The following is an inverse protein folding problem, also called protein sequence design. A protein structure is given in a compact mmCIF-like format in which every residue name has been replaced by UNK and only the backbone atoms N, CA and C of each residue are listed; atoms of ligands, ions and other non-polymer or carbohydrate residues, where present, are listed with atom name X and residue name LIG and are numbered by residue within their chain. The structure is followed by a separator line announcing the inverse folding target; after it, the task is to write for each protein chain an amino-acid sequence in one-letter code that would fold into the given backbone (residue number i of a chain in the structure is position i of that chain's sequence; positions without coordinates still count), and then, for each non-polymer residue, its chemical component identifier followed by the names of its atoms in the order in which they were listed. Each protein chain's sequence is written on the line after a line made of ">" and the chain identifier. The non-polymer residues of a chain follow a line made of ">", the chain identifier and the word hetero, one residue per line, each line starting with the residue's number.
data_IF_703702451984
#
_entry.id   IF_703702451984
#
_cell.length_a   1.000
_cell.length_b   1.000
_cell.length_c   1.000
_cell.angle_alpha   90.00
_cell.angle_beta   90.00
_cell.angle_gamma   90.00
#
_symmetry.space_group_name_H-M   'P 1'
#
loop_
_entity.id
_entity.type
_entity.pdbx_description
1 polymer ?
#
# COMPACT_ATOMS: atom_id res chain seq x y z
N UNK A 1 8.73 4.86 14.02
CA UNK A 1 8.58 4.62 12.61
C UNK A 1 7.30 3.47 12.77
N UNK A 2 6.42 3.61 11.94
CA UNK A 2 5.35 2.64 11.26
C UNK A 2 5.43 2.09 9.89
N UNK A 3 5.32 0.90 10.00
CA UNK A 3 5.62 -0.01 9.00
C UNK A 3 4.09 -0.82 8.53
N UNK A 4 3.67 -0.33 7.11
CA UNK A 4 2.54 -1.01 6.95
C UNK A 4 2.82 -2.06 6.18
N UNK A 5 2.65 -3.08 5.78
CA UNK A 5 2.35 -4.24 5.01
C UNK A 5 1.00 -4.88 4.96
N UNK A 6 0.43 -4.84 3.46
CA UNK A 6 -0.88 -5.41 3.11
C UNK A 6 -0.54 -5.81 1.65
N UNK A 7 -1.54 -7.07 2.28
CA UNK A 7 -1.69 -7.63 0.81
C UNK A 7 -2.67 -7.71 0.02
N UNK A 8 -3.13 -8.00 -0.86
CA UNK A 8 -4.44 -7.25 -1.89
C UNK A 8 -4.35 -8.76 -2.98
N UNK A 9 -5.53 -9.45 -3.42
CA UNK A 9 -5.76 -10.06 -4.30
C UNK A 9 -6.66 -9.58 -5.05
N UNK A 10 -6.27 -9.28 -6.23
CA UNK A 10 -7.56 -9.09 -7.46
C UNK A 10 -8.53 -10.51 -8.01
N UNK A 11 -9.79 -10.09 -8.32
CA UNK A 11 -10.53 -10.91 -9.51
C UNK A 11 -9.38 -10.71 -10.29
N UNK A 12 -8.98 -12.02 -11.16
CA UNK A 12 -8.37 -12.17 -12.35
C UNK A 12 -8.74 -11.11 -13.64
N UNK A 13 -10.07 -10.86 -13.60
CA UNK A 13 -10.42 -10.52 -14.47
C UNK A 13 -10.80 -8.79 -14.47
N UNK A 14 -10.16 -8.13 -12.69
CA UNK A 14 -9.93 -6.97 -12.50
C UNK A 14 -8.80 -6.99 -12.17
N UNK A 15 -7.75 -7.63 -12.65
CA UNK A 15 -6.15 -7.56 -12.53
C UNK A 15 -5.76 -6.02 -12.41
N UNK A 16 -5.71 -5.72 -13.97
CA UNK A 16 -5.45 -5.06 -14.06
C UNK A 16 -5.94 -3.42 -14.09
N UNK A 17 -7.29 -3.69 -13.71
CA UNK A 17 -7.82 -2.35 -12.99
C UNK A 17 -7.15 -1.83 -11.30
N UNK A 18 -7.20 -3.28 -11.20
CA UNK A 18 -6.15 -2.65 -9.38
C UNK A 18 -4.95 -2.23 -9.35
N UNK A 19 -4.44 -2.67 -10.75
CA UNK A 19 -2.99 -2.62 -11.34
C UNK A 19 -2.65 -0.76 -11.16
N UNK A 20 -3.60 -0.34 -11.87
CA UNK A 20 -3.79 0.71 -12.32
C UNK A 20 -3.94 1.85 -10.91
N UNK A 21 -5.44 1.47 -10.35
CA UNK A 21 -5.54 1.89 -9.17
C UNK A 21 -4.63 2.08 -8.06
N UNK A 22 -3.72 1.26 -7.89
CA UNK A 22 -2.33 1.07 -7.20
C UNK A 22 -1.42 2.22 -7.60
N UNK A 23 -1.38 1.77 -8.60
CA UNK A 23 0.43 2.82 -9.88
C UNK A 23 0.10 4.05 -9.56
N UNK A 24 -1.33 4.57 -9.12
CA UNK A 24 -2.05 5.91 -9.15
C UNK A 24 -1.68 6.27 -7.92
N UNK A 25 -1.62 5.67 -6.91
CA UNK A 25 -1.23 6.25 -5.50
C UNK A 25 -0.24 6.65 -5.51
N UNK A 26 0.95 5.96 -5.77
CA UNK A 26 2.37 5.98 -5.81
C UNK A 26 3.57 7.08 -5.96
N UNK A 27 3.00 8.44 -6.43
CA UNK A 27 3.49 9.61 -6.61
C UNK A 27 3.52 9.87 -5.96
N UNK A 28 2.02 10.85 -5.48
CA UNK A 28 1.62 11.51 -3.98
C UNK A 28 2.12 10.62 -2.86
N UNK A 29 2.06 9.38 -2.60
CA UNK A 29 2.50 8.59 -1.70
C UNK A 29 4.17 9.04 -1.16
N UNK A 30 4.87 8.69 -2.46
CA UNK A 30 6.15 9.07 -2.16
C UNK A 30 6.26 10.76 -1.74
N UNK A 31 5.71 11.67 -2.34
CA UNK A 31 6.06 12.89 -2.15
C UNK A 31 4.99 13.45 -0.97
N UNK A 32 4.55 12.64 -0.19
CA UNK A 32 3.46 13.13 1.25
C UNK A 32 4.74 13.38 2.23
N UNK A 33 4.64 14.42 3.26
CA UNK A 33 5.47 14.54 4.42
C UNK A 33 5.61 13.55 5.20
N UNK A 34 6.57 13.18 5.98
CA UNK A 34 6.51 11.65 6.90
C UNK A 34 6.77 10.31 6.09
N UNK A 35 5.97 10.05 4.33
CA UNK A 35 6.30 8.89 4.15
C UNK A 35 7.83 8.49 4.06
N UNK A 36 8.36 7.85 4.59
CA UNK A 36 10.12 7.42 4.34
C UNK A 36 10.14 6.79 3.02
N UNK A 37 8.83 6.03 3.12
CA UNK A 37 9.27 5.12 1.33
C UNK A 37 7.77 4.11 1.65
N UNK A 38 7.39 3.79 0.00
CA UNK A 38 5.80 3.24 -0.45
C UNK A 38 6.70 2.37 -1.90
N UNK A 39 6.80 1.34 -1.67
CA UNK A 39 6.62 -0.08 -2.77
C UNK A 39 5.26 -0.74 -2.58
N UNK A 40 4.74 -0.83 -3.90
CA UNK A 40 4.23 -1.73 -4.49
C UNK A 40 4.56 -2.92 -5.45
N UNK A 41 4.21 -3.75 -5.08
CA UNK A 41 4.98 -5.28 -6.13
C UNK A 41 3.85 -6.24 -6.15
N UNK A 42 3.82 -6.63 -8.04
CA UNK A 42 3.09 -7.78 -7.85
C UNK A 42 3.87 -9.42 -7.44
N UNK A 43 3.27 -10.39 -6.69
CA UNK A 43 4.36 -11.65 -7.13
C UNK A 43 4.41 -11.74 -8.45
N UNK A 44 5.27 -12.78 -7.98
CA UNK A 44 6.43 -13.23 -9.49
C UNK A 44 5.59 -14.57 -9.37
N UNK A 45 4.57 -14.94 -8.76
CA UNK A 45 4.18 -16.22 -8.72
C UNK A 45 2.37 -16.54 -9.15
N UNK A 46 2.35 -15.41 -8.41
CA UNK A 46 0.20 -15.13 -8.77
C UNK A 46 0.46 -13.90 -9.01
N UNK A 47 0.18 -13.38 -10.72
CA UNK A 47 -0.25 -12.11 -11.45
C UNK A 47 -1.10 -11.39 -10.51
N UNK A 48 -2.22 -12.09 -9.97
CA UNK A 48 -3.09 -11.19 -9.38
C UNK A 48 -3.19 -11.01 -8.26
N UNK A 49 -1.66 -10.95 -7.29
CA UNK A 49 -1.51 -10.42 -5.87
C UNK A 49 -0.52 -10.13 -6.21
N UNK A 50 -0.97 -8.95 -4.87
CA UNK A 50 -0.32 -7.48 -4.61
C UNK A 50 0.32 -7.64 -3.43
N UNK A 51 1.50 -7.09 -3.31
CA UNK A 51 1.67 -6.48 -1.40
C UNK A 51 2.46 -4.42 -1.54
N UNK A 52 1.45 -4.11 -0.64
CA UNK A 52 2.30 -2.58 -0.49
C UNK A 52 2.79 -2.62 0.63
N UNK A 53 4.33 -2.04 0.91
CA UNK A 53 5.22 -1.77 2.05
C UNK A 53 5.01 -0.43 2.34
N UNK A 54 5.18 0.28 3.34
CA UNK A 54 5.16 1.63 3.26
C UNK A 54 5.69 1.79 5.14
N UNK A 55 6.91 2.81 5.01
CA UNK A 55 7.39 3.20 6.46
C UNK A 55 7.22 4.84 6.33
N UNK A 56 6.76 5.09 7.66
CA UNK A 56 6.41 5.64 7.96
C UNK A 56 6.74 6.71 8.97
N UNK A 57 7.00 8.49 9.18
CA UNK A 57 7.41 8.08 10.46
C UNK A 57 6.98 8.32 11.70
N UNK A 58 5.26 8.58 11.51
CA UNK A 58 4.43 8.54 12.45
C UNK A 58 2.74 8.36 12.46
N UNK A 59 1.89 8.15 13.03
CA UNK A 59 0.77 8.13 12.33
C UNK A 59 0.36 8.92 11.79
N UNK A 60 0.64 10.07 12.11
CA UNK A 60 0.03 11.55 11.45
C UNK A 60 0.66 11.40 10.09
N UNK A 61 1.60 10.71 9.23
CA UNK A 61 2.43 10.57 7.95
C UNK A 61 1.51 9.51 7.40
N UNK A 62 0.76 8.30 8.37
CA UNK A 62 -0.40 7.42 7.89
C UNK A 62 -1.23 7.92 7.54
N UNK A 63 -2.29 8.95 8.41
CA UNK A 63 -3.32 9.77 8.19
C UNK A 63 -3.11 10.63 6.82
N UNK A 64 -2.56 11.25 6.74
CA UNK A 64 -1.88 12.18 5.70
C UNK A 64 -2.14 11.78 4.76
N UNK A 65 -1.24 10.62 4.08
CA UNK A 65 -1.17 9.76 2.98
C UNK A 65 -2.76 9.21 2.81
N UNK A 66 -3.23 8.18 3.38
CA UNK A 66 -4.40 7.72 3.64
C UNK A 66 -5.52 8.44 2.88
N UNK A 67 -5.50 10.04 3.47
CA UNK A 67 -6.43 10.83 3.13
C UNK A 67 -6.00 11.33 1.54
N UNK A 68 -5.77 10.74 0.76
CA UNK A 68 -4.94 11.32 -0.58
C UNK A 68 -6.58 10.63 -1.72
N UNK A 69 -7.00 11.25 -2.57
CA UNK A 69 -8.07 11.00 -3.24
C UNK A 69 -7.43 9.72 -3.88
N UNK A 70 -6.35 9.65 -4.75
CA UNK A 70 -6.29 8.26 -4.99
C UNK A 70 -6.29 7.50 -4.37
N UNK A 71 -6.05 7.45 -2.96
CA UNK A 71 -6.27 6.18 -2.03
C UNK A 71 -7.68 5.74 -1.84
N UNK A 72 -8.08 6.81 -1.90
CA UNK A 72 -10.00 6.86 -1.46
C UNK A 72 -11.18 5.97 -2.79
N UNK A 73 -9.99 6.38 -3.76
CA UNK A 73 -10.56 5.86 -5.35
C UNK A 73 -10.30 4.02 -5.16
N UNK A 74 -8.95 4.03 -4.78
CA UNK A 74 -8.73 2.70 -5.22
C UNK A 74 -9.84 1.56 -3.91
N UNK A 75 -9.50 1.99 -2.77
CA UNK A 75 -10.67 1.87 -1.79
C UNK A 75 -11.95 1.56 -1.86
N UNK A 76 -12.52 2.17 -2.55
CA UNK A 76 -14.19 2.42 -3.39
C UNK A 76 -14.17 1.59 -4.34
N UNK A 77 -12.89 0.66 -4.90
CA UNK A 77 -13.14 -0.39 -5.97
C UNK A 77 -12.80 -1.64 -5.18
N UNK A 78 -12.03 -1.50 -4.67
CA UNK A 78 -11.78 -3.00 -3.62
C UNK A 78 -12.98 -3.79 -3.50
N UNK A 79 -13.96 -3.41 -2.86
CA UNK A 79 -15.43 -4.41 -2.51
C UNK A 79 -15.01 -5.24 -3.95
N UNK A 80 -15.38 -4.70 -4.80
CA UNK A 80 -16.14 -5.07 -6.13
C UNK A 80 -14.94 -5.88 -6.55
N UNK A 81 -13.41 -5.33 -6.65
CA UNK A 81 -12.28 -5.83 -7.80
C UNK A 81 -11.40 -7.15 -6.81
N UNK A 82 -11.61 -7.16 -5.44
CA UNK A 82 -10.99 -7.64 -4.58
C UNK A 82 -11.20 -9.09 -4.97
N UNK A 83 -10.83 -10.11 -4.57
CA UNK A 83 -10.88 -11.85 -4.49
C UNK A 83 -11.44 -11.43 -2.50
N UNK A 84 -10.77 -11.06 -1.67
CA UNK A 84 -10.99 -10.67 -0.64
C UNK A 84 -10.24 -9.46 0.10
N UNK A 85 -10.89 -8.42 1.80
CA UNK A 85 -10.13 -7.77 2.11
C UNK A 85 -8.92 -7.80 2.39
N UNK A 86 -8.53 -6.08 1.68
CA UNK A 86 -7.09 -6.49 1.73
C UNK A 86 -6.47 -6.78 3.46
N UNK A 87 -5.30 -7.72 3.05
CA UNK A 87 -4.92 -8.21 4.68
C UNK A 87 -3.66 -7.00 4.97
N UNK A 88 -4.20 -6.16 6.22
CA UNK A 88 -3.41 -4.71 6.68
C UNK A 88 -2.89 -5.34 7.87
N UNK A 89 -1.46 -5.45 7.98
CA UNK A 89 -0.76 -5.46 9.16
C UNK A 89 0.18 -3.90 9.58
N UNK A 90 0.06 -3.50 10.50
CA UNK A 90 1.06 -2.14 11.33
C UNK A 90 2.26 -2.71 12.10
N UNK A 91 3.01 -2.56 11.99
CA UNK A 91 4.33 -2.46 13.25
C UNK A 91 4.96 -1.29 13.09
N UNK A 92 5.22 -1.07 14.84
CA UNK A 92 5.93 -0.41 15.58
C UNK A 92 7.35 -0.60 15.71
N UNK A 93 8.33 0.17 14.57
CA UNK A 93 9.39 0.37 14.42
C UNK A 93 10.73 0.55 14.98
N UNK A 94 11.73 0.34 15.09
CA UNK A 94 12.61 1.49 15.39
C UNK A 94 13.78 0.70 14.58
N UNK A 95 14.97 1.99 13.77
CA UNK A 95 15.71 1.71 13.05
C UNK A 95 17.22 1.50 14.82
N UNK A 96 17.32 0.09 14.31
CA UNK A 96 18.83 -0.19 14.61
C UNK A 96 19.76 -0.18 13.95
N UNK A 97 20.70 0.89 14.45
CA UNK A 97 22.11 1.42 13.77
C UNK A 97 23.27 0.44 13.77
N UNK A 98 23.44 -0.91 14.75
CA UNK A 98 24.27 -1.48 14.45
C UNK A 98 24.28 -2.89 13.39
N UNK A 99 22.84 -2.69 12.70
CA UNK A 99 22.72 -3.60 11.66
C UNK A 99 22.37 -2.82 10.06
N UNK A 100 22.68 -1.61 10.18
CA UNK A 100 22.75 -1.16 8.75
C UNK A 100 24.57 -0.88 8.62
#
# INVERSE_FOLDING_TARGET
>A
MIILRQQMRSKPERTEDVWAALAAIVPGARATPGVVSLDIARDLLDPDSFIATAVYDDATAVERQESAPEVHAAMAMFPDALAAPPDRKFYDASRDPSLV
#
